data_IF_108194803983
#
_entry.id   IF_108194803983
#
_cell.length_a   1.000
_cell.length_b   1.000
_cell.length_c   1.000
_cell.angle_alpha   90.00
_cell.angle_beta   90.00
_cell.angle_gamma   90.00
#
_symmetry.space_group_name_H-M   'P 1'
#
loop_
_entity.id
_entity.type
_entity.pdbx_description
1 polymer ?
#
# COMPACT_ATOMS: atom_id res chain seq x y z
N UNK A 1 -5.78 -12.93 1.26
CA UNK A 1 -5.41 -12.94 0.39
C UNK A 1 -3.79 -12.18 0.57
N UNK A 2 -2.91 -12.40 0.37
CA UNK A 2 -1.45 -12.17 0.92
C UNK A 2 -0.52 -11.67 -0.33
N UNK A 3 0.00 -10.49 -0.27
CA UNK A 3 1.17 -9.87 -1.53
C UNK A 3 0.93 -9.49 -2.75
N UNK A 4 -0.36 -9.68 -3.75
CA UNK A 4 -0.61 -10.22 -5.05
C UNK A 4 -2.00 -9.51 -5.69
N UNK A 5 -2.82 -8.72 -5.14
CA UNK A 5 -3.82 -7.48 -4.90
C UNK A 5 -3.54 -6.15 -5.63
N UNK A 6 -2.26 -5.74 -5.84
CA UNK A 6 -1.32 -4.81 -6.52
C UNK A 6 -0.99 -5.00 -7.79
N UNK A 7 -1.33 -6.16 -8.14
CA UNK A 7 -0.73 -6.67 -9.25
C UNK A 7 -2.24 -7.19 -10.26
N UNK A 8 -3.32 -7.02 -9.55
CA UNK A 8 -4.63 -7.52 -10.27
C UNK A 8 -5.19 -6.51 -10.91
N UNK A 9 -5.71 -6.78 -12.24
CA UNK A 9 -6.04 -6.03 -13.26
C UNK A 9 -7.18 -5.07 -12.93
N UNK A 10 -8.18 -6.25 -12.31
CA UNK A 10 -9.10 -5.63 -11.96
C UNK A 10 -9.20 -5.89 -9.99
N UNK A 11 -8.74 -5.45 -9.06
CA UNK A 11 -8.40 -5.55 -7.74
C UNK A 11 -10.24 -5.65 -6.93
N UNK A 12 -10.91 -4.83 -7.86
CA UNK A 12 -12.42 -4.84 -7.32
C UNK A 12 -12.85 -6.37 -7.64
N UNK A 13 -12.68 -6.70 -8.78
CA UNK A 13 -13.60 -8.21 -9.22
C UNK A 13 -13.03 -9.20 -8.40
N UNK A 14 -11.59 -9.00 -7.98
CA UNK A 14 -10.97 -10.19 -7.45
C UNK A 14 -11.41 -10.21 -5.67
N UNK A 15 -11.31 -8.84 -5.12
CA UNK A 15 -12.17 -8.77 -4.22
C UNK A 15 -14.15 -8.99 -4.31
N UNK A 16 -14.49 -8.62 -4.56
CA UNK A 16 -15.69 -9.22 -5.29
C UNK A 16 -15.79 -11.10 -5.15
N UNK A 17 -15.02 -11.08 -5.80
CA UNK A 17 -15.13 -12.82 -6.03
C UNK A 17 -14.41 -13.73 -5.01
N UNK A 18 -13.84 -12.80 -3.94
CA UNK A 18 -13.42 -13.32 -2.67
C UNK A 18 -14.33 -13.26 -1.49
N UNK A 19 -14.96 -12.41 -1.72
CA UNK A 19 -16.44 -11.68 -0.69
C UNK A 19 -17.74 -12.82 -0.95
N UNK A 20 -17.83 -13.27 -2.20
CA UNK A 20 -18.97 -14.38 -2.59
C UNK A 20 -18.86 -15.83 -2.48
N UNK A 21 -16.67 -16.21 -2.21
CA UNK A 21 -16.73 -17.61 -1.87
C UNK A 21 -17.36 -17.88 -0.45
N UNK A 22 -17.01 -16.37 0.38
CA UNK A 22 -17.21 -16.65 2.00
C UNK A 22 -18.54 -17.07 2.49
N UNK A 23 -18.79 -17.56 3.84
CA UNK A 23 -20.00 -17.74 4.06
C UNK A 23 -20.27 -16.60 4.71
N UNK A 24 -21.50 -16.28 4.92
CA UNK A 24 -21.85 -15.65 5.90
C UNK A 24 -21.06 -15.33 7.26
N UNK A 25 -21.15 -13.96 7.67
CA UNK A 25 -19.78 -13.89 8.65
C UNK A 25 -18.62 -14.20 8.51
N UNK A 26 -18.07 -14.11 7.35
CA UNK A 26 -16.85 -14.77 6.97
C UNK A 26 -16.08 -13.65 7.10
N UNK A 27 -14.53 -13.83 7.09
CA UNK A 27 -13.50 -12.69 7.48
C UNK A 27 -12.29 -12.80 6.36
N UNK A 28 -12.81 -11.80 5.11
CA UNK A 28 -11.36 -11.51 4.73
C UNK A 28 -10.49 -10.64 5.32
N UNK A 29 -9.59 -11.24 4.94
CA UNK A 29 -8.04 -10.67 4.75
C UNK A 29 -7.31 -10.71 4.09
N UNK A 30 -6.76 -9.15 3.57
CA UNK A 30 -5.51 -9.16 2.54
C UNK A 30 -4.60 -8.34 3.15
N UNK A 31 -3.49 -8.63 2.69
CA UNK A 31 -2.54 -7.76 3.05
C UNK A 31 -1.60 -7.69 1.36
N UNK A 32 -1.47 -5.93 1.03
CA UNK A 32 -0.88 -5.68 -0.58
C UNK A 32 0.11 -4.71 -0.42
N UNK A 33 0.72 -4.48 -1.26
CA UNK A 33 2.01 -3.18 -1.18
C UNK A 33 0.38 -2.05 -2.24
N UNK A 34 1.14 -0.42 -1.06
CA UNK A 34 0.26 0.16 -1.42
C UNK A 34 1.19 1.62 -0.96
N UNK A 35 0.81 3.22 -0.69
CA UNK A 35 1.05 4.60 -0.35
C UNK A 35 2.04 4.55 -1.05
N UNK A 36 3.01 4.90 -0.37
CA UNK A 36 4.70 5.22 -0.49
C UNK A 36 5.45 4.14 -1.22
N UNK A 37 5.33 2.86 -1.16
CA UNK A 37 5.79 2.10 -1.39
C UNK A 37 6.98 2.38 -2.51
N UNK A 38 8.27 2.07 -2.16
CA UNK A 38 9.32 2.11 -3.38
C UNK A 38 9.54 3.52 -3.47
N UNK A 39 9.05 4.79 -2.95
CA UNK A 39 9.16 6.56 -3.14
C UNK A 39 10.26 6.70 -3.58
N UNK A 40 11.15 6.22 -2.95
CA UNK A 40 12.86 6.90 -2.92
C UNK A 40 13.21 5.95 -4.51
N UNK A 41 13.16 4.47 -4.69
CA UNK A 41 13.28 4.31 -5.75
C UNK A 41 12.58 4.45 -7.24
N UNK A 42 11.41 5.35 -7.06
CA UNK A 42 10.70 5.50 -8.47
C UNK A 42 11.42 6.84 -8.69
N UNK A 43 11.45 7.91 -7.42
CA UNK A 43 12.09 9.33 -7.85
C UNK A 43 13.26 8.92 -8.25
N UNK A 44 14.34 8.12 -7.93
CA UNK A 44 15.39 8.69 -8.26
C UNK A 44 15.69 7.64 -9.68
N UNK A 45 14.93 7.13 -10.14
CA UNK A 45 15.23 6.22 -12.11
C UNK A 45 13.92 7.29 -12.33
N UNK A 46 13.09 7.96 -12.25
CA UNK A 46 12.72 9.12 -12.79
C UNK A 46 13.26 9.93 -13.23
N UNK A 47 14.02 10.45 -11.85
CA UNK A 47 15.21 11.86 -12.21
C UNK A 47 16.08 11.43 -13.11
N UNK A 48 16.82 10.28 -13.07
CA UNK A 48 17.98 9.74 -13.77
C UNK A 48 17.41 9.38 -15.51
N UNK A 49 16.02 9.06 -15.66
CA UNK A 49 15.40 9.34 -17.05
C UNK A 49 15.21 10.81 -17.60
N UNK A 50 14.69 11.73 -17.06
CA UNK A 50 14.83 12.81 -16.97
C UNK A 50 16.20 13.64 -17.78
N UNK A 51 17.08 13.24 -16.95
CA UNK A 51 18.55 13.95 -16.83
C UNK A 51 19.00 12.96 -18.47
N UNK A 52 18.69 11.77 -18.70
CA UNK A 52 19.62 11.05 -20.11
C UNK A 52 18.75 10.96 -20.88
N UNK A 53 17.66 10.77 -20.94
CA UNK A 53 16.70 10.59 -22.21
C UNK A 53 15.53 11.67 -22.14
N UNK A 54 15.65 12.88 -21.45
CA UNK A 54 14.20 13.47 -21.37
C UNK A 54 13.50 13.25 -21.21
N UNK A 55 12.69 12.18 -20.91
CA UNK A 55 11.67 11.86 -20.35
C UNK A 55 11.17 10.40 -19.15
N UNK A 56 10.06 10.14 -19.20
CA UNK A 56 9.93 9.14 -17.85
C UNK A 56 9.35 8.18 -18.43
N UNK A 57 9.97 6.89 -18.32
CA UNK A 57 9.28 5.58 -18.21
C UNK A 57 8.54 4.70 -17.22
N UNK A 58 7.65 3.91 -17.40
CA UNK A 58 7.27 3.67 -15.95
C UNK A 58 7.82 2.11 -15.65
N UNK A 59 8.97 2.32 -14.35
CA UNK A 59 9.91 1.62 -14.11
C UNK A 59 9.45 0.91 -12.77
N UNK A 60 8.45 2.03 -11.93
CA UNK A 60 8.03 1.60 -10.50
C UNK A 60 6.41 1.57 -10.46
N UNK A 61 6.00 0.35 -10.27
CA UNK A 61 4.20 1.13 -10.16
C UNK A 61 3.81 1.82 -9.43
N UNK A 62 3.13 2.33 -10.02
CA UNK A 62 2.23 3.60 -9.13
C UNK A 62 1.66 2.48 -8.40
N UNK A 63 1.44 2.87 -6.70
CA UNK A 63 0.46 1.91 -5.93
C UNK A 63 -0.70 2.91 -5.29
N UNK A 64 -1.85 1.81 -4.91
CA UNK A 64 -3.10 2.77 -4.87
C UNK A 64 -3.07 3.30 -3.43
N UNK A 65 -3.50 4.53 -2.77
CA UNK A 65 -3.37 5.08 -1.62
C UNK A 65 -4.58 3.92 -0.81
N UNK A 66 -4.47 4.24 0.45
CA UNK A 66 -5.66 3.49 1.60
C UNK A 66 -6.77 3.68 1.19
N UNK A 67 -7.11 4.56 1.16
CA UNK A 67 -8.30 5.46 0.65
C UNK A 67 -9.09 4.76 -0.32
N UNK A 68 -8.18 4.35 -1.62
CA UNK A 68 -8.85 3.55 -2.56
C UNK A 68 -9.00 2.47 -2.07
N UNK A 69 -8.11 1.27 -1.85
CA UNK A 69 -8.14 0.28 -1.25
C UNK A 69 -9.26 0.05 -0.60
N UNK A 70 -9.30 0.82 0.73
CA UNK A 70 -10.63 0.63 1.47
C UNK A 70 -11.91 0.77 1.01
N UNK A 71 -11.56 1.98 -0.07
CA UNK A 71 -13.25 1.95 -1.09
C UNK A 71 -13.39 0.72 -1.88
N UNK A 72 -12.76 -0.20 -2.36
CA UNK A 72 -12.62 -1.61 -2.64
C UNK A 72 -13.38 -2.53 -1.84
N UNK A 73 -13.38 -1.98 -0.46
CA UNK A 73 -14.06 -3.10 0.46
C UNK A 73 -15.27 -3.05 0.67
N UNK A 74 -15.82 -1.81 0.59
CA UNK A 74 -16.71 -1.13 0.19
C UNK A 74 -18.03 -1.53 -1.31
N UNK A 75 -17.08 -1.56 -2.25
CA UNK A 75 -17.24 -1.86 -3.38
C UNK A 75 -17.47 -3.28 -3.55
N UNK A 76 -17.00 -3.95 -2.63
CA UNK A 76 -17.20 -5.39 -2.93
C UNK A 76 -18.30 -6.11 -2.21
N UNK A 77 -19.12 -4.87 -1.41
CA UNK A 77 -20.08 -5.30 -0.45
C UNK A 77 -20.04 -5.99 0.78
N UNK A 78 -18.46 -5.84 1.49
CA UNK A 78 -18.28 -6.19 2.55
C UNK A 78 -18.74 -5.27 3.45
N UNK A 79 -19.04 -6.23 5.01
CA UNK A 79 -19.41 -5.18 6.34
C UNK A 79 -18.18 -5.24 6.52
N UNK A 80 -17.94 -3.93 7.95
CA UNK A 80 -16.97 -3.76 8.35
C UNK A 80 -16.11 -3.73 8.37
N UNK A 81 -15.56 -2.67 6.84
CA UNK A 81 -14.45 -2.69 5.76
C UNK A 81 -13.52 -1.58 7.10
N UNK A 82 -12.17 -2.49 6.92
CA UNK A 82 -10.97 -1.45 7.78
C UNK A 82 -9.76 -1.69 6.86
N UNK A 83 -9.34 -0.75 6.47
CA UNK A 83 -7.98 -0.25 6.07
C UNK A 83 -7.20 0.00 6.88
N UNK A 84 -5.46 -0.36 7.04
CA UNK A 84 -4.75 0.23 7.47
C UNK A 84 -3.05 0.20 6.84
N UNK A 85 -2.25 0.90 7.30
CA UNK A 85 -1.40 1.17 6.50
C UNK A 85 -0.03 1.35 7.45
N UNK A 86 1.00 0.30 7.00
CA UNK A 86 2.40 0.33 7.53
C UNK A 86 3.42 0.39 6.53
N UNK A 87 4.38 1.79 7.29
CA UNK A 87 5.60 1.81 6.25
C UNK A 87 6.82 1.34 6.87
N UNK A 88 7.49 0.11 5.92
CA UNK A 88 8.85 -0.17 6.57
C UNK A 88 9.93 0.34 6.08
N UNK A 89 10.70 1.19 7.02
CA UNK A 89 11.52 1.83 6.40
C UNK A 89 13.04 0.75 5.99
N UNK A 90 13.26 0.14 5.13
CA UNK A 90 14.55 -0.71 4.68
C UNK A 90 15.94 -0.14 4.05
N UNK A 91 16.91 -0.22 4.91
CA UNK A 91 18.48 0.45 4.35
C UNK A 91 19.18 -0.92 3.49
N UNK A 92 19.38 0.04 2.59
CA UNK A 92 20.25 -0.87 1.09
C UNK A 92 21.73 -0.44 1.23
N UNK A 93 22.69 -0.77 0.76
CA UNK A 93 23.86 -0.70 0.26
C UNK A 93 24.00 -0.18 -1.00
N UNK A 94 22.92 -0.34 -1.68
CA UNK A 94 22.81 0.11 -2.89
C UNK A 94 21.53 0.05 -3.63
N UNK A 95 21.25 0.49 -5.16
CA UNK A 95 20.12 0.38 -5.79
C UNK A 95 20.02 -1.12 -6.12
N UNK A 96 21.26 -1.65 -6.83
CA UNK A 96 21.06 -3.03 -7.10
C UNK A 96 20.80 -4.15 -6.01
N UNK A 97 21.35 -3.92 -4.94
CA UNK A 97 20.51 -4.63 -3.88
C UNK A 97 18.96 -4.63 -3.12
N UNK A 98 18.73 -3.31 -3.71
CA UNK A 98 16.72 -3.57 -3.86
C UNK A 98 16.17 -3.62 -5.06
N UNK A 99 16.98 -3.81 -6.00
CA UNK A 99 16.68 -4.76 -7.42
C UNK A 99 16.79 -5.61 -7.20
N UNK A 100 17.69 -6.37 -6.37
CA UNK A 100 17.72 -7.99 -6.03
C UNK A 100 16.72 -8.36 -5.37
N UNK A 101 16.41 -8.03 -4.19
CA UNK A 101 15.43 -7.94 -3.31
C UNK A 101 13.72 -8.21 -3.88
N UNK A 102 13.60 -7.23 -4.46
CA UNK A 102 12.84 -7.31 -5.64
C UNK A 102 12.41 -8.44 -6.08
N UNK A 103 13.75 -8.68 -6.89
CA UNK A 103 13.49 -9.84 -8.26
C UNK A 103 13.28 -10.97 -7.31
N UNK A 104 13.93 -11.32 -5.80
CA UNK A 104 13.67 -12.20 -5.12
C UNK A 104 12.41 -12.31 -4.30
N UNK A 105 11.72 -11.29 -4.20
CA UNK A 105 10.27 -11.71 -3.39
C UNK A 105 9.59 -11.39 -4.63
N UNK A 106 9.81 -11.56 -6.49
CA UNK A 106 8.62 -12.05 -7.33
C UNK A 106 8.14 -10.12 -7.59
N UNK A 107 8.84 -9.36 -6.90
CA UNK A 107 8.38 -7.57 -7.50
C UNK A 107 8.89 -7.35 -8.53
N UNK A 108 8.77 -8.00 -10.02
CA UNK A 108 9.18 -7.23 -10.99
C UNK A 108 8.32 -6.15 -11.80
N UNK A 109 8.85 -5.22 -12.73
CA UNK A 109 7.85 -4.38 -13.10
C UNK A 109 7.03 -5.19 -14.04
N UNK A 110 5.74 -5.21 -13.73
CA UNK A 110 4.64 -5.99 -14.37
C UNK A 110 3.93 -4.87 -15.85
N UNK A 111 4.13 -3.63 -15.47
CA UNK A 111 3.47 -2.56 -16.09
C UNK A 111 3.49 -3.10 -17.89
N UNK A 112 2.12 -2.96 -18.66
CA UNK A 112 2.23 -3.50 -20.13
C UNK A 112 2.91 -2.35 -20.72
N UNK A 113 3.00 -0.92 -20.40
CA UNK A 113 3.25 0.49 -20.76
C UNK A 113 4.90 0.51 -20.38
N UNK A 114 5.50 -0.69 -19.65
CA UNK A 114 7.10 -0.90 -19.51
C UNK A 114 8.04 -0.99 -20.54
N UNK A 115 9.56 -0.21 -20.79
CA UNK A 115 10.47 -0.77 -21.41
C UNK A 115 10.76 -1.86 -21.45
N UNK A 116 10.40 -2.16 -22.84
CA UNK A 116 10.97 -3.86 -22.85
C UNK A 116 12.21 -3.44 -23.51
N UNK A 117 12.92 -2.77 -23.88
CA UNK A 117 14.79 -2.41 -23.83
C UNK A 117 15.51 -2.82 -22.63
N UNK A 118 16.69 -3.18 -22.88
CA UNK A 118 17.81 -3.29 -21.72
C UNK A 118 18.11 -1.50 -21.59
N UNK A 119 17.92 -1.62 -19.39
CA UNK A 119 18.62 -0.54 -18.75
C UNK A 119 19.80 -0.51 -19.48
N UNK A 120 20.30 0.96 -19.61
CA UNK A 120 21.76 1.16 -20.34
C UNK A 120 22.42 1.08 -18.46
N UNK A 121 23.86 0.76 -18.54
CA UNK A 121 24.16 0.73 -17.87
C UNK A 121 24.66 2.60 -17.14
N UNK A 122 24.75 3.22 -17.81
CA UNK A 122 24.46 4.61 -17.29
C UNK A 122 23.17 5.28 -16.93
N UNK A 123 22.26 4.55 -16.95
CA UNK A 123 20.98 4.91 -16.42
C UNK A 123 20.96 4.27 -15.31
N UNK A 124 21.43 3.29 -15.27
CA UNK A 124 21.32 2.61 -13.71
C UNK A 124 22.53 3.31 -12.52
N UNK A 125 23.58 3.62 -13.17
CA UNK A 125 24.68 4.78 -12.26
C UNK A 125 23.72 5.76 -11.98
N UNK A 126 23.53 6.33 -13.02
CA UNK A 126 22.62 7.99 -12.78
C UNK A 126 21.77 7.73 -11.35
N UNK A 127 21.03 6.75 -11.78
CA UNK A 127 19.97 6.31 -10.60
C UNK A 127 20.54 6.07 -9.14
N UNK A 128 21.27 5.53 -9.01
CA UNK A 128 22.23 5.41 -8.25
C UNK A 128 22.43 6.42 -7.27
N UNK A 129 23.27 7.01 -8.09
CA UNK A 129 24.05 8.92 -7.61
C UNK A 129 22.72 9.08 -7.28
N UNK A 130 21.70 9.72 -7.94
CA UNK A 130 20.67 10.07 -7.78
C UNK A 130 19.91 10.08 -6.05
N UNK A 131 19.65 8.14 -5.76
CA UNK A 131 19.55 7.19 -4.31
C UNK A 131 20.29 7.84 -3.39
N UNK A 132 21.73 7.97 -3.60
CA UNK A 132 22.51 7.97 -2.74
C UNK A 132 22.48 9.55 -2.03
N UNK A 133 22.70 10.59 -3.21
CA UNK A 133 22.37 12.21 -2.66
C UNK A 133 21.01 12.16 -2.47
N UNK A 134 19.98 11.69 -2.65
CA UNK A 134 18.85 12.44 -1.67
C UNK A 134 18.39 11.46 -0.93
N UNK A 135 18.90 10.02 -0.43
CA UNK A 135 17.91 8.91 0.31
C UNK A 135 19.15 8.75 1.39
N UNK A 136 20.56 8.91 1.50
CA UNK A 136 21.47 8.16 1.85
C UNK A 136 21.30 8.81 3.58
N UNK A 137 21.90 7.73 4.35
CA UNK A 137 21.51 8.44 5.84
C UNK A 137 22.93 8.14 6.07
N UNK A 138 23.46 9.10 7.39
CA UNK A 138 25.15 9.34 7.84
C UNK A 138 25.59 7.97 6.91
N UNK A 139 25.52 6.95 7.81
CA UNK A 139 26.13 5.59 7.43
C UNK A 139 26.39 5.12 5.96
N UNK A 140 26.24 6.09 4.95
CA UNK A 140 25.99 5.97 3.37
C UNK A 140 25.42 4.68 2.72
N UNK A 141 23.94 4.23 3.75
CA UNK A 141 23.29 3.48 3.38
C UNK A 141 22.07 4.18 2.92
N UNK A 142 21.50 3.41 1.49
CA UNK A 142 19.91 4.38 1.24
C UNK A 142 18.68 3.42 1.96
N UNK A 143 17.60 4.79 2.35
CA UNK A 143 16.92 3.84 2.99
C UNK A 143 15.33 3.62 1.15
N UNK A 144 14.88 2.97 1.56
CA UNK A 144 14.14 2.85 0.90
C UNK A 144 12.44 2.07 1.47
N UNK A 145 11.91 2.96 1.41
CA UNK A 145 10.37 2.50 2.17
C UNK A 145 9.48 1.92 1.36
N UNK A 146 8.97 0.37 2.31
CA UNK A 146 7.96 -0.60 2.39
C UNK A 146 6.50 0.23 2.54
N UNK A 147 5.53 0.20 1.79
CA UNK A 147 4.73 0.51 2.10
C UNK A 147 3.40 -0.54 2.07
N UNK A 148 2.81 -1.40 3.38
CA UNK A 148 1.77 -2.42 3.07
C UNK A 148 0.61 -1.44 3.57
N UNK A 149 0.08 -2.47 3.03
CA UNK A 149 -1.34 -2.06 3.22
C UNK A 149 -2.50 -3.09 3.35
N UNK A 150 -2.94 -3.32 4.80
CA UNK A 150 -4.13 -4.55 5.61
C UNK A 150 -5.21 -4.35 5.01
N UNK A 151 -5.97 -5.27 4.63
CA UNK A 151 -6.95 -4.57 4.48
C UNK A 151 -8.26 -6.24 5.08
N UNK A 152 -9.15 -5.62 5.90
CA UNK A 152 -9.94 -6.98 6.26
C UNK A 152 -11.82 -6.58 6.06
N UNK A 153 -12.46 -7.30 6.14
CA UNK A 153 -14.25 -6.62 5.96
C UNK A 153 -14.97 -8.44 6.29
N UNK A 154 -15.60 -8.38 6.36
CA UNK A 154 -16.77 -9.37 7.07
C UNK A 154 -18.03 -9.71 5.63
N UNK A 155 -18.32 -10.99 5.43
CA UNK A 155 -19.24 -11.13 4.45
C UNK A 155 -20.42 -10.82 5.24
N UNK A 156 -21.74 -10.02 4.52
CA UNK A 156 -22.58 -9.84 5.21
C UNK A 156 -23.56 -10.49 5.69
N UNK A 157 -23.98 -10.47 7.41
CA UNK A 157 -24.57 -11.32 7.92
C UNK A 157 -26.10 -10.32 8.79
N UNK A 158 -26.72 -10.81 8.71
CA UNK A 158 -28.08 -10.09 9.65
C UNK A 158 -27.95 -10.18 11.12
N UNK A 159 -26.27 -10.45 12.03
CA UNK A 159 -26.20 -10.69 13.37
C UNK A 159 -25.27 -9.41 13.43
N UNK A 160 -24.78 -8.95 11.94
CA UNK A 160 -23.92 -7.87 12.35
C UNK A 160 -24.21 -6.56 13.01
N UNK A 161 -23.25 -6.10 13.60
CA UNK A 161 -23.92 -4.66 14.26
C UNK A 161 -24.49 -3.75 13.25
N UNK A 162 -25.20 -3.14 12.86
CA UNK A 162 -25.52 -1.94 11.77
C UNK A 162 -25.31 -0.77 12.47
N UNK A 163 -24.83 0.53 11.56
CA UNK A 163 -24.98 1.68 11.70
C UNK A 163 -26.13 2.38 12.41
N UNK A 164 -25.98 2.74 13.66
CA UNK A 164 -27.44 3.62 14.18
C UNK A 164 -27.88 4.88 13.26
N UNK A 165 -29.25 4.89 13.04
CA UNK A 165 -29.68 5.98 11.95
C UNK A 165 -29.10 7.01 12.58
N UNK A 166 -29.32 8.33 11.78
CA UNK A 166 -28.55 9.47 12.22
C UNK A 166 -29.90 9.74 12.51
N UNK A 167 -29.82 10.89 13.74
CA UNK A 167 -30.47 11.60 14.86
C UNK A 167 -30.82 10.20 15.87
N UNK A 168 -30.55 9.18 16.00
CA UNK A 168 -30.81 8.38 17.15
C UNK A 168 -29.89 8.38 18.33
N UNK A 169 -28.95 9.58 18.31
CA UNK A 169 -28.02 9.75 19.59
C UNK A 169 -28.81 10.10 20.62
N UNK A 170 -28.70 9.13 21.42
CA UNK A 170 -29.62 9.49 22.73
C UNK A 170 -29.01 9.84 23.99
N UNK A 171 -27.19 10.16 23.79
CA UNK A 171 -26.53 10.86 24.63
C UNK A 171 -25.40 12.64 23.83
N UNK A 172 -25.60 13.18 24.32
CA UNK A 172 -24.30 14.40 24.50
C UNK A 172 -22.85 13.83 24.01
N UNK A 173 -22.54 14.22 23.22
CA UNK A 173 -20.76 14.67 23.30
C UNK A 173 -20.29 14.89 24.27
N UNK A 174 -20.56 15.38 25.45
CA UNK A 174 -20.20 15.91 27.02
C UNK A 174 -20.33 14.49 27.82
N UNK A 175 -21.71 13.97 27.51
CA UNK A 175 -22.08 12.84 28.47
C UNK A 175 -21.08 11.60 28.29
N UNK A 176 -20.94 11.46 27.16
CA UNK A 176 -20.31 10.28 26.13
C UNK A 176 -18.55 10.65 26.87
N UNK A 177 -18.05 11.60 26.76
CA UNK A 177 -16.75 11.87 27.52
C UNK A 177 -16.43 11.76 28.61
N UNK A 178 -17.68 11.87 29.71
CA UNK A 178 -17.72 11.96 31.39
C UNK A 178 -18.02 10.67 31.26
N UNK A 179 -18.46 9.81 31.08
CA UNK A 179 -18.63 8.39 30.56
C UNK A 179 -17.67 7.34 30.29
N UNK A 180 -16.63 8.33 29.70
CA UNK A 180 -15.58 7.17 29.28
C UNK A 180 -13.95 7.71 30.55
N UNK A 181 -14.28 8.64 31.29
CA UNK A 181 -12.89 9.22 31.87
C UNK A 181 -12.82 8.17 32.91
N UNK A 182 -11.62 7.36 32.69
CA UNK A 182 -11.16 6.39 33.86
C UNK A 182 -11.40 7.16 35.18
N UNK A 183 -11.93 5.99 36.49
CA UNK A 183 -12.41 6.60 37.59
C UNK A 183 -10.71 6.17 38.56
N UNK A 184 -10.06 7.51 38.05
CA UNK A 184 -8.56 7.00 38.91
C UNK A 184 -9.44 6.96 40.59
N UNK A 185 -8.58 5.67 40.90
CA UNK A 185 -9.11 5.55 42.42
C UNK A 185 -7.76 6.32 42.93
N UNK A 186 -8.31 6.66 44.03
CA UNK A 186 -7.91 7.88 44.84
C UNK A 186 -7.12 6.18 46.10
#
# INVERSE_FOLDING_TARGET
>A
HALGLHHANDPVGQVVQCAQALRPDGLFIAACFGGQNLIELRTALSSAEIQLCGGISPRVTPMAQIRDLGGILQRAGLALPVADALDIPTKYNSLFHIMRDLRDMGETNIMCARTKSFSSRSLLECAQKNLKSEFSDGDGKVNCTFGLVFLSGWAPDATQPKPLKPGSATQTFQQALEASRPKLNN
#
